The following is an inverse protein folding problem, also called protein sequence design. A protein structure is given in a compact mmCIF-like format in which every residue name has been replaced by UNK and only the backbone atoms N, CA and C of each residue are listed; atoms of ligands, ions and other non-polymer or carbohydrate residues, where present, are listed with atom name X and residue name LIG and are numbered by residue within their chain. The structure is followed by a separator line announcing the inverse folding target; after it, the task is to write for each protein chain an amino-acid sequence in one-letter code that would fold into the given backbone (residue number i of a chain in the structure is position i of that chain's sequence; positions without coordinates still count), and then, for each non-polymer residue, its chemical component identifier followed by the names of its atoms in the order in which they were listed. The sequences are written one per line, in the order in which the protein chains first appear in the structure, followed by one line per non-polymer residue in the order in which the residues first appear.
data_IF_611614189421
#
_entry.id   IF_611614189421
#
_cell.length_a   1.000
_cell.length_b   1.000
_cell.length_c   1.000
_cell.angle_alpha   90.00
_cell.angle_beta   90.00
_cell.angle_gamma   90.00
#
_symmetry.space_group_name_H-M   'P 1'
#
loop_
_entity.id
_entity.type
_entity.pdbx_description
1 polymer ?
#
# COMPACT_ATOMS: atom_id res chain seq x y z
N UNK A 1 4.76 3.07 6.41
CA UNK A 1 6.02 2.47 6.88
C UNK A 1 6.36 2.02 5.32
N UNK A 2 6.29 1.30 4.25
CA UNK A 2 7.39 1.07 3.36
C UNK A 2 7.63 1.81 2.51
N UNK A 3 6.52 2.83 1.88
CA UNK A 3 7.27 3.77 1.30
C UNK A 3 7.42 4.91 1.67
N UNK A 4 7.73 5.40 3.32
CA UNK A 4 8.96 5.97 3.59
C UNK A 4 9.97 5.81 4.26
N UNK A 5 10.01 4.36 4.41
CA UNK A 5 11.78 3.22 4.08
C UNK A 5 12.22 3.64 2.58
N UNK A 6 11.44 3.31 1.38
CA UNK A 6 11.56 3.59 0.15
C UNK A 6 12.37 5.24 0.07
N UNK A 7 11.96 5.98 0.36
CA UNK A 7 12.16 7.36 0.50
C UNK A 7 13.01 7.59 1.44
N UNK A 8 13.48 6.85 2.32
CA UNK A 8 14.83 7.41 3.10
C UNK A 8 16.00 6.49 2.45
N UNK A 9 15.28 5.39 1.64
CA UNK A 9 16.83 4.83 0.52
C UNK A 9 16.73 5.72 -0.72
N UNK A 10 16.00 6.76 -1.00
CA UNK A 10 16.16 7.88 -1.82
C UNK A 10 15.70 7.32 -3.17
N UNK A 11 14.35 6.66 -3.24
CA UNK A 11 13.55 6.12 -4.19
C UNK A 11 12.64 7.42 -4.73
N UNK A 12 11.75 7.19 -5.35
CA UNK A 12 10.95 8.19 -5.93
C UNK A 12 9.82 7.23 -5.29
N UNK A 13 8.45 7.90 -4.69
CA UNK A 13 7.26 7.21 -3.94
C UNK A 13 6.13 7.55 -4.54
N UNK A 14 5.28 6.44 -4.79
CA UNK A 14 3.81 6.91 -5.09
C UNK A 14 3.08 6.48 -4.31
N UNK A 15 2.11 6.82 -3.73
CA UNK A 15 0.98 6.55 -2.82
C UNK A 15 -0.27 6.31 -3.77
N UNK A 16 -0.75 5.23 -3.13
CA UNK A 16 -2.62 4.93 -4.28
C UNK A 16 -3.05 5.11 -2.76
N UNK A 17 -4.33 5.96 -2.48
CA UNK A 17 -5.01 5.92 -1.48
C UNK A 17 -6.68 6.10 -1.65
N UNK A 18 -7.71 6.16 -0.63
CA UNK A 18 -8.91 6.38 -0.49
C UNK A 18 -9.61 7.72 -0.20
N UNK A 19 -9.81 8.52 -0.99
CA UNK A 19 -10.09 10.12 -0.49
C UNK A 19 -8.79 11.34 -0.13
N UNK A 20 -9.26 12.57 -0.73
CA UNK A 20 -8.01 13.62 -0.92
C UNK A 20 -7.21 13.47 0.62
N UNK A 21 -8.58 13.87 1.61
CA UNK A 21 -7.57 13.91 2.81
C UNK A 21 -6.41 12.53 3.20
N UNK A 22 -6.64 11.66 2.84
CA UNK A 22 -5.76 10.93 2.92
C UNK A 22 -4.13 10.34 1.68
N UNK A 23 -4.58 11.54 1.16
CA UNK A 23 -3.31 11.50 -0.44
C UNK A 23 -2.72 12.98 -0.06
N UNK A 24 -3.57 13.75 0.81
CA UNK A 24 -3.05 14.75 1.25
C UNK A 24 -1.87 14.33 2.76
N UNK A 25 -2.38 13.70 3.53
CA UNK A 25 -1.30 13.30 4.25
C UNK A 25 0.10 12.57 4.09
N UNK A 26 -0.32 11.75 2.99
CA UNK A 26 0.68 10.62 2.51
C UNK A 26 1.86 11.17 1.73
N UNK A 27 1.03 12.15 0.71
CA UNK A 27 2.65 13.78 0.21
C UNK A 27 2.89 14.69 1.21
N UNK A 28 1.85 15.14 1.83
CA UNK A 28 2.45 16.42 3.02
C UNK A 28 3.55 16.11 4.49
N UNK A 29 2.74 14.87 4.94
CA UNK A 29 3.25 14.62 5.71
C UNK A 29 3.88 13.41 6.30
N UNK A 30 3.79 12.34 4.65
CA UNK A 30 4.92 11.20 5.16
C UNK A 30 6.02 11.00 3.95
N UNK A 31 5.66 12.13 2.77
CA UNK A 31 6.57 13.00 1.98
C UNK A 31 7.01 12.13 1.12
N UNK A 32 5.78 11.54 0.01
CA UNK A 32 5.85 10.75 -1.14
C UNK A 32 5.64 11.67 -2.32
N UNK A 33 6.29 11.68 -3.16
CA UNK A 33 6.37 12.30 -4.43
C UNK A 33 4.77 12.80 -4.86
N UNK A 34 3.87 11.76 -4.76
CA UNK A 34 2.73 11.58 -5.46
C UNK A 34 1.95 10.88 -4.40
N UNK A 35 0.64 10.79 -4.73
CA UNK A 35 -0.91 10.35 -4.59
C UNK A 35 -2.02 10.03 -5.20
N UNK A 36 -2.40 8.80 -5.75
CA UNK A 36 -3.36 8.52 -6.40
C UNK A 36 -4.77 8.76 -5.62
N UNK A 37 -6.03 9.27 -5.92
CA UNK A 37 -6.98 8.49 -5.24
C UNK A 37 -7.62 7.78 -5.91
N UNK A 38 -7.77 6.65 -5.49
CA UNK A 38 -8.41 5.66 -6.36
C UNK A 38 -9.73 5.68 -6.39
N UNK A 39 -10.79 6.52 -5.18
CA UNK A 39 -11.83 6.89 -5.55
C UNK A 39 -11.93 7.90 -6.60
N UNK A 40 -11.72 8.85 -6.89
CA UNK A 40 -11.67 9.59 -8.44
C UNK A 40 -11.18 8.81 -9.30
N UNK A 41 -10.50 7.78 -9.21
CA UNK A 41 -10.33 6.93 -10.38
C UNK A 41 -10.57 5.36 -10.40
N UNK A 42 -11.72 5.56 -10.65
CA UNK A 42 -13.03 4.53 -10.49
C UNK A 42 -12.96 3.48 -11.56
N UNK A 43 -12.43 4.07 -12.68
CA UNK A 43 -12.11 2.70 -13.69
C UNK A 43 -10.60 2.63 -14.49
N UNK A 44 -10.53 1.85 -15.03
CA UNK A 44 -9.14 1.10 -15.73
C UNK A 44 -8.22 2.55 -16.61
N UNK A 45 -9.26 3.17 -17.01
CA UNK A 45 -8.58 4.48 -18.21
C UNK A 45 -7.74 5.52 -17.34
N UNK A 46 -9.14 6.13 -16.45
CA UNK A 46 -8.36 6.86 -15.44
C UNK A 46 -7.29 6.91 -14.58
N UNK A 47 -7.44 5.45 -13.86
CA UNK A 47 -6.04 4.65 -13.05
C UNK A 47 -4.96 4.65 -13.62
N UNK A 48 -4.67 4.60 -14.99
CA UNK A 48 -3.41 4.77 -15.86
C UNK A 48 -3.09 5.85 -16.46
N UNK A 49 -4.16 6.49 -16.54
CA UNK A 49 -3.69 8.23 -16.71
C UNK A 49 -3.07 9.03 -15.93
N UNK A 50 -3.58 8.48 -14.67
CA UNK A 50 -3.43 9.20 -13.39
C UNK A 50 -2.18 8.44 -12.80
N UNK A 51 -1.62 7.20 -13.05
CA UNK A 51 -0.58 6.29 -12.56
C UNK A 51 0.81 6.73 -13.74
N UNK A 52 0.27 6.81 -15.27
CA UNK A 52 1.19 7.65 -16.05
C UNK A 52 1.54 8.71 -15.94
N UNK A 53 0.73 10.03 -15.19
CA UNK A 53 1.17 11.46 -14.55
C UNK A 53 2.11 11.45 -13.43
N UNK A 54 1.28 10.22 -12.80
CA UNK A 54 2.30 9.88 -11.52
C UNK A 54 4.09 9.62 -11.66
N UNK A 55 3.83 8.30 -12.33
CA UNK A 55 5.04 7.74 -12.70
C UNK A 55 5.36 7.41 -14.23
N UNK A 56 6.01 8.87 -14.93
CA UNK A 56 6.35 8.77 -15.57
C UNK A 56 7.30 8.14 -16.83
N UNK A 57 8.45 7.55 -15.23
CA UNK A 57 8.93 6.97 -16.11
C UNK A 57 8.86 5.06 -15.74
N UNK A 58 7.77 5.02 -15.51
CA UNK A 58 7.26 3.44 -15.45
C UNK A 58 7.45 3.56 -13.57
N UNK A 59 7.22 1.94 -13.26
CA UNK A 59 7.41 1.57 -11.98
C UNK A 59 8.08 0.12 -11.89
N UNK A 60 9.24 0.30 -10.64
CA UNK A 60 10.39 -0.70 -10.89
C UNK A 60 9.80 -1.64 -9.57
N UNK A 61 9.23 -0.86 -8.75
CA UNK A 61 8.93 -1.76 -7.69
C UNK A 61 7.62 -1.69 -6.88
N UNK A 62 6.75 -2.27 -6.54
CA UNK A 62 5.63 -2.37 -6.11
C UNK A 62 5.47 -3.09 -4.92
N UNK A 63 5.02 -2.93 -3.83
CA UNK A 63 4.12 -3.08 -2.46
C UNK A 63 2.81 -3.67 -2.82
N UNK A 64 2.17 -4.52 -2.35
CA UNK A 64 0.70 -4.88 -3.41
C UNK A 64 -0.14 -5.68 -1.84
N UNK A 65 -1.06 -4.78 -1.70
CA UNK A 65 -1.97 -5.00 -0.30
C UNK A 65 -3.30 -5.39 -0.69
N UNK A 66 -3.54 -4.75 -1.54
CA UNK A 66 -5.34 -4.71 -2.44
C UNK A 66 -5.69 -5.67 -3.54
N UNK A 67 -4.82 -5.68 -4.65
CA UNK A 67 -5.42 -6.34 -5.67
C UNK A 67 -6.06 -5.98 -6.72
N UNK A 68 -6.97 -6.54 -7.33
CA UNK A 68 -7.97 -6.12 -8.12
C UNK A 68 -7.28 -5.28 -9.47
N UNK A 69 -8.10 -3.95 -9.94
CA UNK A 69 -8.24 -2.94 -10.66
C UNK A 69 -6.97 -2.20 -10.69
N UNK A 70 -6.16 -1.73 -9.11
CA UNK A 70 -5.13 -1.62 -8.53
C UNK A 70 -3.90 -1.68 -8.73
N UNK A 71 -3.55 -3.41 -8.60
CA UNK A 71 -2.85 -4.00 -9.60
C UNK A 71 -2.59 -4.01 -10.78
N UNK A 72 -3.95 -4.08 -11.60
CA UNK A 72 -3.74 -4.14 -13.00
C UNK A 72 -2.98 -3.08 -13.61
N UNK A 73 -3.87 -1.91 -13.02
CA UNK A 73 -2.96 -0.89 -13.09
C UNK A 73 -1.78 0.05 -13.23
N UNK A 74 -1.16 -0.57 -12.12
CA UNK A 74 0.57 -0.73 -11.48
C UNK A 74 0.77 -1.65 -12.52
N UNK A 75 0.71 -3.27 -12.68
CA UNK A 75 1.81 -4.23 -13.59
C UNK A 75 1.84 -3.22 -14.86
N UNK A 76 0.82 -2.88 -15.69
CA UNK A 76 0.53 -1.77 -16.66
C UNK A 76 1.72 -0.67 -16.75
N UNK A 77 2.40 -0.39 -15.75
CA UNK A 77 3.55 0.60 -15.66
C UNK A 77 4.41 0.18 -15.26
N UNK A 78 4.66 -1.39 -15.14
CA UNK A 78 5.91 -1.93 -14.36
C UNK A 78 7.03 -1.49 -15.70
N UNK A 79 8.28 -1.56 -15.34
CA UNK A 79 9.33 -1.49 -16.38
C UNK A 79 9.22 -3.14 -16.08
N UNK A 80 10.18 -3.25 -16.87
CA UNK A 80 11.45 -4.54 -17.33
C UNK A 80 11.85 -4.64 -16.30
N UNK A 81 11.76 -5.92 -15.88
CA UNK A 81 11.95 -6.44 -14.39
C UNK A 81 11.58 -6.45 -13.39
N UNK A 82 10.81 -5.21 -13.01
CA UNK A 82 10.08 -4.93 -12.01
C UNK A 82 9.71 -5.94 -11.50
N UNK A 83 9.86 -5.52 -10.04
CA UNK A 83 8.82 -6.47 -8.05
C UNK A 83 7.60 -6.05 -7.86
N UNK A 84 7.04 -7.05 -7.59
CA UNK A 84 6.33 -7.30 -6.57
C UNK A 84 6.11 -7.81 -5.82
N UNK A 85 6.03 -7.13 -4.49
CA UNK A 85 5.68 -7.97 -3.54
C UNK A 85 5.00 -7.97 -3.04
N UNK A 86 3.80 -9.31 -2.55
CA UNK A 86 2.38 -9.33 -2.88
C UNK A 86 2.26 -9.73 -1.01
N UNK A 87 2.13 -8.82 -0.32
CA UNK A 87 1.76 -8.54 1.33
C UNK A 87 -0.10 -8.96 1.21
N UNK A 88 -0.60 -8.57 0.64
CA UNK A 88 -1.79 -8.81 0.82
C UNK A 88 -3.16 -8.54 -0.27
N UNK A 89 -4.72 -8.85 -0.49
CA UNK A 89 -5.20 -8.62 -1.15
C UNK A 89 -6.98 -8.41 -1.12
N UNK A 90 -6.98 -7.07 -0.30
CA UNK A 90 -7.94 -7.26 0.97
C UNK A 90 -9.56 -6.97 -0.14
N UNK A 91 -8.97 -6.58 -1.53
CA UNK A 91 -10.63 -6.15 -2.23
C UNK A 91 -10.86 -7.68 -2.70
N UNK A 92 -10.30 -8.87 -2.12
CA UNK A 92 -11.14 -9.86 -2.30
C UNK A 92 -11.31 -10.92 -1.04
N UNK A 93 -11.23 -9.89 0.06
CA UNK A 93 -11.78 -10.23 1.43
C UNK A 93 -12.42 -10.97 1.45
N UNK A 94 -13.91 -10.77 0.56
CA UNK A 94 -14.97 -10.24 1.21
C UNK A 94 -15.53 -11.75 0.50
N UNK A 95 -14.80 -12.58 -0.40
CA UNK A 95 -14.96 -13.95 -1.32
C UNK A 95 -15.09 -13.51 -2.37
N UNK A 96 -15.11 -12.44 -2.85
CA UNK A 96 -15.22 -12.11 -4.71
C UNK A 96 -13.91 -12.56 -5.13
N UNK A 97 -13.87 -13.30 -6.19
CA UNK A 97 -12.90 -13.65 -7.30
C UNK A 97 -11.88 -12.42 -7.61
N UNK A 98 -11.13 -12.41 -7.08
CA UNK A 98 -10.13 -10.69 -8.17
C UNK A 98 -9.19 -11.90 -9.16
N UNK A 99 -9.56 -11.56 -10.60
CA UNK A 99 -8.89 -12.34 -12.06
C UNK A 99 -7.89 -11.02 -12.06
N UNK A 100 -6.54 -11.76 -12.44
CA UNK A 100 -5.75 -10.48 -12.92
C UNK A 100 -6.45 -10.39 -14.08
N UNK A 101 -6.24 -9.12 -14.69
CA UNK A 101 -6.80 -8.15 -16.07
C UNK A 101 -5.51 -9.11 -17.52
N UNK A 102 -4.79 -9.14 -16.93
CA UNK A 102 -3.42 -9.04 -18.02
C UNK A 102 -2.08 -9.41 -17.18
N UNK A 103 -2.21 -10.74 -17.25
CA UNK A 103 -1.68 -12.11 -16.54
C UNK A 103 -0.22 -12.00 -17.59
N UNK A 104 -0.39 -12.11 -18.89
CA UNK A 104 0.57 -11.70 -19.98
C UNK A 104 1.82 -10.42 -19.68
N UNK A 105 1.44 -9.57 -19.10
CA UNK A 105 1.98 -8.89 -18.45
C UNK A 105 3.15 -8.80 -17.83
N UNK A 106 3.25 -10.01 -17.13
CA UNK A 106 3.75 -11.17 -16.03
C UNK A 106 5.13 -11.36 -17.37
N UNK A 107 5.07 -11.61 -18.54
CA UNK A 107 5.76 -12.62 -19.45
C UNK A 107 6.47 -11.02 -19.69
N UNK A 108 5.82 -10.83 -20.53
CA UNK A 108 6.12 -9.13 -21.22
C UNK A 108 6.98 -8.47 -20.85
N UNK A 109 7.04 -8.32 -19.49
CA UNK A 109 7.85 -7.21 -18.37
C UNK A 109 9.00 -7.93 -17.76
N UNK A 110 8.68 -9.38 -17.81
CA UNK A 110 9.32 -10.14 -17.13
C UNK A 110 9.40 -9.91 -15.38
N UNK A 111 8.10 -9.45 -15.17
CA UNK A 111 8.48 -9.11 -13.81
C UNK A 111 8.17 -10.70 -12.61
N UNK A 112 9.37 -10.01 -12.05
CA UNK A 112 9.55 -11.12 -10.36
C UNK A 112 7.85 -10.67 -9.54
N UNK A 113 7.03 -11.33 -9.32
CA UNK A 113 5.94 -11.43 -7.94
C UNK A 113 6.21 -12.54 -7.24
N UNK A 114 6.08 -11.87 -6.00
CA UNK A 114 6.52 -12.74 -4.88
C UNK A 114 5.48 -12.48 -3.46
N UNK A 115 5.03 -13.57 -3.29
CA UNK A 115 3.88 -13.41 -2.02
C UNK A 115 4.77 -13.73 -0.75
N UNK A 116 4.70 -13.25 0.47
CA UNK A 116 5.42 -13.58 1.28
C UNK A 116 4.34 -13.22 2.89
N UNK A 117 4.52 -14.33 3.61
CA UNK A 117 3.55 -14.04 5.19
C UNK A 117 4.96 -13.82 6.35
N UNK A 118 4.27 -12.35 7.18
CA UNK A 118 5.43 -11.96 7.79
C UNK A 118 5.90 -12.84 9.04
N UNK A 119 5.44 -14.18 9.24
CA UNK A 119 5.46 -14.90 10.30
C UNK A 119 6.62 -15.85 9.95
N UNK A 120 6.74 -15.86 8.37
CA UNK A 120 7.65 -16.74 8.07
C UNK A 120 9.11 -16.33 8.09
N UNK A 121 9.23 -15.16 8.57
CA UNK A 121 10.11 -14.36 8.45
C UNK A 121 10.87 -13.66 10.07
N UNK A 122 10.48 -14.38 11.19
CA UNK A 122 10.45 -14.18 12.33
C UNK A 122 12.22 -13.82 12.72
N UNK A 123 12.86 -14.38 12.20
CA UNK A 123 14.86 -13.87 12.19
C UNK A 123 14.96 -12.41 11.89
N UNK A 124 14.17 -11.94 10.86
CA UNK A 124 14.37 -10.64 10.77
C UNK A 124 13.71 -9.19 11.40
N UNK A 125 12.69 -9.74 11.94
CA UNK A 125 11.58 -8.89 12.95
C UNK A 125 13.20 -7.91 14.02
N UNK A 126 14.11 -8.55 14.55
CA UNK A 126 14.65 -7.70 15.45
C UNK A 126 15.46 -6.58 14.37
N UNK A 127 16.19 -7.22 13.59
CA UNK A 127 16.55 -5.94 12.80
C UNK A 127 15.63 -5.08 12.32
N UNK A 128 14.36 -5.32 11.44
CA UNK A 128 13.61 -4.44 11.08
C UNK A 128 12.78 -3.71 11.81
N UNK A 129 12.41 -4.29 13.20
CA UNK A 129 12.19 -3.67 14.69
C UNK A 129 12.86 -2.38 15.30
N UNK A 130 14.55 -2.78 14.88
CA UNK A 130 15.24 -2.26 15.52
C UNK A 130 15.44 -0.58 14.26
N UNK A 131 15.29 -1.23 13.15
CA UNK A 131 15.57 0.28 11.84
C UNK A 131 14.22 0.77 12.36
N UNK A 132 12.91 0.52 12.36
CA UNK A 132 12.00 0.85 12.08
C UNK A 132 11.89 2.03 13.42
N UNK A 133 12.21 1.67 14.74
CA UNK A 133 11.93 2.30 15.72
C UNK A 133 12.75 2.94 16.05
N UNK A 134 14.16 3.04 15.67
CA UNK A 134 14.93 4.08 15.62
C UNK A 134 14.79 5.05 14.89
N UNK A 135 14.01 5.21 13.48
CA UNK A 135 13.46 6.09 12.55
C UNK A 135 12.39 6.73 12.90
N UNK A 136 11.75 5.90 13.86
CA UNK A 136 10.23 6.47 14.43
C UNK A 136 10.67 6.97 16.07
N UNK A 137 11.79 6.96 16.46
CA UNK A 137 12.18 7.79 18.01
C UNK A 137 12.72 9.36 17.26
N UNK A 138 13.40 9.37 16.24
CA UNK A 138 14.04 10.07 15.25
C UNK A 138 13.02 11.03 14.65
N UNK A 139 11.95 10.54 14.78
CA UNK A 139 10.81 11.37 13.63
C UNK A 139 11.00 11.55 12.43
N UNK A 140 11.46 10.31 11.41
CA UNK A 140 12.02 10.67 10.40
C UNK A 140 11.28 9.67 9.48
N UNK A 141 10.27 8.42 10.30
CA UNK A 141 9.09 7.92 10.00
C UNK A 141 8.06 8.34 11.15
N UNK A 142 6.67 8.82 10.06
CA UNK A 142 5.57 9.32 10.78
C UNK A 142 4.70 7.97 10.92
N UNK A 143 3.55 7.83 11.92
CA UNK A 143 2.35 7.07 12.04
C UNK A 143 1.58 7.47 12.02
N UNK A 144 0.07 7.14 11.70
CA UNK A 144 -1.34 7.57 12.99
C UNK A 144 -2.23 6.16 12.81
N UNK A 145 -2.45 6.24 14.04
CA UNK A 145 -3.64 5.43 14.20
C UNK A 145 -5.07 6.11 14.35
N UNK A 146 -5.95 5.23 14.42
CA UNK A 146 -7.38 5.19 14.65
C UNK A 146 -8.05 4.39 15.69
N UNK A 147 -7.87 4.64 17.13
CA UNK A 147 -8.37 3.97 18.04
C UNK A 147 -9.73 3.88 18.28
N UNK A 148 -10.45 2.64 18.84
CA UNK A 148 -11.78 2.48 19.36
C UNK A 148 -11.96 2.07 20.54
N UNK A 149 -12.42 2.63 21.63
CA UNK A 149 -12.05 2.66 22.87
C UNK A 149 -13.45 1.48 23.42
N UNK A 150 -12.78 0.34 23.91
CA UNK A 150 -12.89 -0.42 24.38
C UNK A 150 -13.60 -1.93 23.66
N UNK A 151 -13.03 -3.05 24.45
CA UNK A 151 -13.17 -4.34 23.57
C UNK A 151 -14.86 -4.28 22.56
N UNK A 152 -16.23 -3.69 23.41
CA UNK A 152 -17.26 -3.44 22.47
C UNK A 152 -17.56 -3.14 21.67
N UNK A 153 -16.70 -2.44 21.16
CA UNK A 153 -16.44 -1.58 19.92
C UNK A 153 -14.99 -2.66 18.93
N UNK A 154 -14.65 -3.28 19.05
CA UNK A 154 -13.52 -4.01 18.33
C UNK A 154 -14.90 -4.44 16.66
N UNK A 155 -15.68 -5.24 17.00
CA UNK A 155 -16.27 -6.10 15.33
C UNK A 155 -16.88 -4.52 14.71
N UNK A 156 -17.32 -3.51 15.16
CA UNK A 156 -17.56 -1.92 14.64
C UNK A 156 -15.91 -1.51 13.55
N UNK A 157 -15.16 -1.44 14.77
CA UNK A 157 -13.54 -1.02 14.26
C UNK A 157 -13.21 -1.86 13.17
N UNK A 158 -13.63 -3.14 13.10
CA UNK A 158 -13.16 -4.21 12.33
C UNK A 158 -13.81 -3.67 10.67
N UNK A 159 -14.93 -3.82 10.69
CA UNK A 159 -16.15 -3.53 9.55
C UNK A 159 -15.76 -2.21 9.19
N UNK A 160 -15.18 -1.21 10.04
CA UNK A 160 -15.31 0.17 9.16
C UNK A 160 -13.83 0.35 8.96
N UNK A 161 -12.77 -0.73 8.98
CA UNK A 161 -11.53 -1.03 8.59
C UNK A 161 -11.91 -1.42 7.08
N UNK A 162 -12.29 -1.96 7.04
CA UNK A 162 -12.69 -3.02 5.21
C UNK A 162 -13.39 -2.08 4.68
N UNK A 163 -14.48 -0.88 5.29
CA UNK A 163 -15.07 -0.01 4.68
C UNK A 163 -13.76 0.98 4.07
N UNK A 164 -12.78 0.95 4.79
CA UNK A 164 -11.54 2.14 4.38
C UNK A 164 -12.05 3.51 5.23
N UNK A 165 -12.57 3.53 6.39
CA UNK A 165 -12.87 4.27 7.17
C UNK A 165 -12.02 4.94 8.23
N UNK A 166 -10.86 3.90 8.96
CA UNK A 166 -9.96 4.45 9.27
C UNK A 166 -8.95 5.09 8.93
N UNK A 167 -7.84 5.96 9.68
CA UNK A 167 -6.88 6.86 9.42
C UNK A 167 -5.78 6.53 9.66
N UNK A 168 -4.72 5.31 8.97
CA UNK A 168 -3.71 4.56 9.71
C UNK A 168 -3.99 3.71 10.38
N UNK A 169 -3.26 2.87 11.73
CA UNK A 169 -3.47 1.68 11.61
C UNK A 169 -4.70 1.53 12.77
N UNK A 170 -5.72 0.88 12.23
CA UNK A 170 -6.83 0.68 13.37
C UNK A 170 -6.18 -0.09 14.68
N UNK A 171 -6.96 0.52 15.78
CA UNK A 171 -6.28 -0.09 17.20
C UNK A 171 -7.58 -0.35 18.14
N UNK A 172 -8.00 -0.99 18.89
CA UNK A 172 -9.14 -1.22 20.09
C UNK A 172 -7.85 -1.43 21.38
N UNK A 173 -8.64 0.04 21.75
CA UNK A 173 -7.91 0.14 23.26
C UNK A 173 -8.59 -0.73 24.10
N UNK A 174 -8.30 -1.84 25.03
CA UNK A 174 -8.75 -3.02 25.84
C UNK A 174 -9.42 -1.93 27.50
N UNK A 175 -8.24 -1.71 27.77
CA UNK A 175 -8.12 -0.89 29.24
C UNK A 175 -7.72 0.54 29.15
#
# INVERSE_FOLDING_TARGET
MVGQLAKLKGCRVIGIAGGKDKCDYVTNELGFDACIDYKTNTDPKRLNAALKSAAPNGIDCHFENVGGMILDGVMARMNAFGRIAMCGMISGYNGVPIPMAAPQLILMSRLKIQGFIVSEHLQLWPEGLKEIGGHIGQGTIKFRETIADGLVNAPQAFFDLLKGKNFGKQLVKLI
#
